data_IF_315765554565
#
_entry.id   IF_315765554565
#
_cell.length_a   1.000
_cell.length_b   1.000
_cell.length_c   1.000
_cell.angle_alpha   90.00
_cell.angle_beta   90.00
_cell.angle_gamma   90.00
#
_symmetry.space_group_name_H-M   'P 1'
#
loop_
_entity.id
_entity.type
_entity.pdbx_description
1 polymer ?
#
# COMPACT_ATOMS: atom_id res chain seq x y z
N UNK A 1 -14.41 4.15 -10.50
CA UNK A 1 -14.13 2.62 -10.75
C UNK A 1 -13.15 1.93 -10.01
N UNK A 2 -13.69 0.82 -9.57
CA UNK A 2 -12.88 0.02 -8.32
C UNK A 2 -11.81 -0.95 -9.06
N UNK A 3 -10.41 -0.68 -8.75
CA UNK A 3 -9.18 -1.34 -9.34
C UNK A 3 -8.72 -2.22 -8.22
N UNK A 4 -9.11 -2.29 -6.93
CA UNK A 4 -8.46 -3.34 -6.30
C UNK A 4 -8.42 -4.77 -6.36
N UNK A 5 -7.84 -5.34 -5.83
CA UNK A 5 -7.22 -6.25 -5.81
C UNK A 5 -6.62 -7.00 -4.66
N UNK A 6 -7.47 -8.26 -4.30
CA UNK A 6 -7.09 -9.16 -3.32
C UNK A 6 -5.41 -9.12 -3.57
N UNK A 7 -4.67 -9.67 -2.14
CA UNK A 7 -3.70 -10.03 -1.78
C UNK A 7 -2.25 -8.92 -2.90
N UNK A 8 -2.71 -7.87 -3.22
CA UNK A 8 -1.43 -7.47 -4.10
C UNK A 8 -0.62 -6.52 -3.11
N UNK A 9 0.42 -6.11 -3.36
CA UNK A 9 1.43 -4.87 -2.48
C UNK A 9 1.24 -3.93 -3.19
N UNK A 10 1.75 -2.77 -2.49
CA UNK A 10 2.11 -1.76 -3.15
C UNK A 10 2.72 -1.26 -4.57
N UNK A 11 3.78 -2.34 -4.77
CA UNK A 11 3.64 -2.31 -6.14
C UNK A 11 3.33 -2.39 -7.27
N UNK A 12 2.31 -3.83 -7.19
CA UNK A 12 1.13 -4.16 -7.91
C UNK A 12 0.21 -3.23 -7.87
N UNK A 13 -0.40 -2.47 -6.65
CA UNK A 13 -1.69 -1.47 -6.90
C UNK A 13 -0.98 -0.22 -7.39
N UNK A 14 0.50 0.23 -7.50
CA UNK A 14 0.86 1.23 -8.56
C UNK A 14 0.35 0.85 -10.27
N UNK A 15 1.04 -0.28 -10.34
CA UNK A 15 1.46 -0.79 -11.82
C UNK A 15 -0.23 -1.09 -12.24
N UNK A 16 -0.88 -1.33 -11.58
CA UNK A 16 -2.30 -1.42 -12.02
C UNK A 16 -2.89 -0.13 -12.13
N UNK A 17 -2.70 0.56 -11.64
CA UNK A 17 -3.31 2.36 -11.45
C UNK A 17 -2.43 2.85 -12.57
N UNK A 18 -1.43 2.40 -13.17
CA UNK A 18 -0.38 3.40 -14.24
C UNK A 18 -0.35 2.65 -15.29
N UNK A 19 -1.19 1.07 -15.82
CA UNK A 19 -2.39 0.51 -16.90
C UNK A 19 -3.84 0.67 -16.81
N UNK A 20 -4.35 1.51 -15.85
CA UNK A 20 -5.65 1.81 -15.72
C UNK A 20 -5.55 3.34 -16.16
N UNK A 21 -4.39 4.29 -16.19
CA UNK A 21 -4.65 5.66 -16.26
C UNK A 21 -5.25 6.31 -17.44
N UNK A 22 -4.65 5.61 -18.59
CA UNK A 22 -4.60 6.01 -20.07
C UNK A 22 -6.57 6.19 -19.95
N UNK A 23 -7.12 4.97 -19.68
CA UNK A 23 -8.58 4.87 -19.76
C UNK A 23 -9.63 5.81 -19.15
N UNK A 24 -9.03 6.48 -18.27
CA UNK A 24 -9.99 7.75 -17.91
C UNK A 24 -9.55 9.51 -18.56
N UNK A 25 -10.96 9.88 -19.05
CA UNK A 25 -10.68 11.29 -20.12
C UNK A 25 -10.40 12.11 -18.56
N UNK A 26 -11.27 12.16 -17.50
CA UNK A 26 -10.62 12.75 -16.54
C UNK A 26 -10.39 12.07 -15.38
N UNK A 27 -9.34 12.37 -14.74
CA UNK A 27 -8.83 11.55 -13.36
C UNK A 27 -9.46 12.82 -12.18
N UNK A 28 -10.21 12.26 -11.14
CA UNK A 28 -10.57 13.19 -10.15
C UNK A 28 -9.59 13.08 -9.11
N UNK A 29 -9.35 11.80 -9.12
CA UNK A 29 -8.61 10.94 -7.60
C UNK A 29 -8.27 9.76 -7.53
N UNK A 30 -7.26 9.18 -6.95
CA UNK A 30 -7.02 7.98 -6.67
C UNK A 30 -6.87 7.75 -5.42
N UNK A 31 -7.85 6.75 -5.15
CA UNK A 31 -7.57 5.99 -3.44
C UNK A 31 -6.95 4.89 -3.13
N UNK A 32 -5.73 4.93 -2.69
CA UNK A 32 -5.09 3.36 -2.69
C UNK A 32 -5.16 2.80 -1.02
N UNK A 33 -6.21 1.70 -0.77
CA UNK A 33 -5.18 1.11 0.49
C UNK A 33 -4.53 0.88 0.90
N UNK A 34 -3.90 1.16 1.81
CA UNK A 34 -1.96 0.62 2.22
C UNK A 34 -2.48 -0.13 3.55
N UNK A 35 -1.82 -1.24 3.71
CA UNK A 35 -2.02 -2.04 4.91
C UNK A 35 -0.40 -2.78 5.13
N UNK A 36 -0.13 -1.65 6.66
CA UNK A 36 1.40 -1.99 6.76
C UNK A 36 1.96 -3.00 7.07
N UNK A 37 1.09 -4.15 7.29
CA UNK A 37 1.03 -5.73 7.69
C UNK A 37 1.84 -5.96 6.49
N UNK A 38 1.93 -5.49 5.01
CA UNK A 38 2.11 -6.14 3.63
C UNK A 38 3.31 -5.53 3.01
N UNK A 39 3.94 -4.88 3.50
CA UNK A 39 5.17 -4.14 3.13
C UNK A 39 6.40 -5.31 2.49
N UNK A 40 6.17 -6.12 3.28
CA UNK A 40 7.22 -7.10 2.74
C UNK A 40 6.73 -7.65 1.51
N UNK A 41 6.08 -7.65 0.76
CA UNK A 41 5.24 -7.97 -0.33
C UNK A 41 5.56 -7.54 -1.91
N UNK A 42 6.50 -6.22 -1.69
CA UNK A 42 7.19 -5.42 -2.60
C UNK A 42 8.51 -6.02 -2.43
N UNK A 43 8.60 -6.84 -2.16
CA UNK A 43 10.27 -7.94 -2.05
C UNK A 43 9.74 -9.10 -2.62
N UNK A 44 8.56 -9.70 -2.84
CA UNK A 44 8.54 -10.90 -3.08
C UNK A 44 9.15 -11.33 -4.80
N UNK A 45 9.94 -11.98 -4.95
CA UNK A 45 10.70 -12.36 -5.99
C UNK A 45 10.11 -13.38 -6.72
N UNK A 46 9.23 -14.01 -6.39
CA UNK A 46 8.41 -15.07 -7.24
C UNK A 46 7.40 -14.39 -8.19
N UNK A 47 7.01 -13.28 -8.35
CA UNK A 47 6.61 -12.69 -9.30
C UNK A 47 7.07 -11.20 -9.97
N UNK A 48 6.87 -10.84 -11.18
CA UNK A 48 7.62 -9.22 -11.59
C UNK A 48 7.13 -8.25 -10.47
N UNK A 49 8.31 -7.50 -10.32
CA UNK A 49 8.36 -6.61 -9.05
C UNK A 49 8.50 -5.36 -9.43
N UNK A 50 8.68 -4.36 -8.63
CA UNK A 50 9.62 -2.92 -8.68
C UNK A 50 10.30 -3.23 -7.98
N UNK A 51 11.60 -2.74 -8.31
CA UNK A 51 12.92 -2.46 -7.14
C UNK A 51 13.66 -1.04 -7.95
N UNK A 52 14.10 -0.33 -6.74
CA UNK A 52 14.82 0.51 -7.02
C UNK A 52 16.33 0.32 -7.59
N UNK A 53 16.75 0.98 -8.88
CA UNK A 53 17.44 1.49 -9.65
C UNK A 53 18.91 2.48 -8.72
N UNK A 54 19.72 2.06 -9.90
CA UNK A 54 20.90 2.43 -9.13
C UNK A 54 20.79 4.38 -9.00
N UNK A 55 19.86 5.50 -9.36
CA UNK A 55 19.60 6.29 -9.00
C UNK A 55 18.33 6.83 -8.32
N UNK A 56 18.02 4.98 -8.05
CA UNK A 56 16.59 6.08 -6.81
C UNK A 56 15.39 5.57 -7.81
N UNK A 57 15.19 5.10 -9.25
CA UNK A 57 13.98 4.85 -10.13
C UNK A 57 13.36 3.44 -9.99
N UNK A 58 12.14 3.85 -10.02
CA UNK A 58 11.08 2.39 -10.26
C UNK A 58 11.79 2.13 -11.36
N UNK A 59 12.56 0.91 -10.91
CA UNK A 59 12.73 -0.63 -12.04
C UNK A 59 11.68 -1.37 -12.31
N UNK A 60 11.22 -1.81 -13.43
CA UNK A 60 10.07 -3.08 -13.35
C UNK A 60 11.33 -4.22 -13.60
N UNK A 61 11.16 -5.69 -12.51
CA UNK A 61 11.79 -6.87 -12.79
C UNK A 61 11.07 -7.83 -13.23
N UNK A 62 11.61 -8.79 -14.30
CA UNK A 62 10.72 -10.25 -14.37
C UNK A 62 10.96 -11.12 -13.05
N UNK A 63 9.96 -11.85 -12.59
CA UNK A 63 9.82 -13.09 -11.57
C UNK A 63 11.23 -13.62 -11.97
N UNK A 64 11.79 -14.01 -10.51
CA UNK A 64 13.34 -15.09 -10.16
C UNK A 64 12.42 -16.27 -10.91
N UNK A 65 13.57 -16.92 -12.03
CA UNK A 65 12.89 -18.22 -12.51
C UNK A 65 14.21 -19.11 -12.59
N UNK A 66 15.03 -18.60 -11.40
CA UNK A 66 16.82 -19.15 -11.53
C UNK A 66 16.21 -20.60 -10.36
N UNK A 67 17.35 -21.73 -10.53
CA UNK A 67 16.74 -23.18 -9.71
C UNK A 67 16.78 -22.91 -8.19
N UNK A 68 17.72 -22.33 -7.90
CA UNK A 68 17.53 -21.59 -6.38
C UNK A 68 16.05 -20.71 -6.11
N UNK A 69 15.76 -20.06 -6.90
CA UNK A 69 14.08 -19.36 -6.87
C UNK A 69 13.21 -20.56 -6.68
N UNK A 70 13.11 -21.75 -7.31
CA UNK A 70 11.95 -22.42 -7.30
C UNK A 70 12.27 -23.22 -6.27
N UNK A 71 12.93 -23.64 -5.22
CA UNK A 71 13.38 -24.20 -4.10
C UNK A 71 12.21 -23.89 -2.64
N UNK A 72 11.43 -24.73 -2.52
CA UNK A 72 10.14 -24.52 -1.67
C UNK A 72 10.62 -24.23 0.07
N UNK A 73 11.57 -24.18 0.24
CA UNK A 73 12.28 -23.61 1.09
C UNK A 73 12.86 -22.26 1.56
N UNK A 74 13.59 -22.21 0.34
CA UNK A 74 13.48 -20.51 -0.19
C UNK A 74 12.65 -19.63 -0.12
N UNK A 75 11.63 -20.25 -1.48
CA UNK A 75 10.32 -19.55 -1.48
C UNK A 75 9.55 -19.61 0.12
N UNK A 76 9.67 -20.41 1.04
CA UNK A 76 8.83 -20.24 2.34
C UNK A 76 9.51 -19.14 3.09
N UNK A 77 10.93 -19.19 3.01
CA UNK A 77 12.05 -18.05 4.17
C UNK A 77 11.87 -16.82 3.26
N UNK A 78 12.04 -16.55 1.88
CA UNK A 78 11.68 -15.72 1.28
C UNK A 78 10.29 -14.58 1.59
N UNK A 79 9.59 -15.33 0.94
CA UNK A 79 8.29 -14.78 0.45
C UNK A 79 7.17 -15.43 1.65
N UNK A 80 7.08 -16.47 2.06
CA UNK A 80 6.18 -16.87 3.12
C UNK A 80 6.80 -16.65 5.21
N UNK A 81 8.01 -16.70 5.14
CA UNK A 81 8.04 -16.12 6.80
C UNK A 81 9.25 -15.15 6.36
N UNK A 82 9.49 -13.53 5.75
CA UNK A 82 10.56 -13.09 5.83
C UNK A 82 10.55 -13.05 7.00
N UNK A 83 12.28 -13.12 7.59
CA UNK A 83 12.64 -12.51 8.82
C UNK A 83 13.07 -11.40 8.65
N UNK A 84 12.65 -10.29 8.30
CA UNK A 84 13.06 -9.21 8.20
C UNK A 84 13.80 -8.45 9.48
N UNK A 85 14.94 -8.63 9.42
CA UNK A 85 16.55 -7.91 10.05
C UNK A 85 16.29 -6.33 9.42
N UNK A 86 17.18 -5.35 10.32
CA UNK A 86 16.68 -4.14 10.15
C UNK A 86 17.13 -3.64 8.67
N UNK A 87 17.85 -4.36 7.75
CA UNK A 87 18.77 -4.05 6.95
C UNK A 87 16.89 -4.53 5.93
N UNK A 88 16.30 -5.60 5.66
CA UNK A 88 15.61 -5.95 5.19
C UNK A 88 14.16 -4.78 5.48
N UNK A 89 14.14 -4.62 6.80
CA UNK A 89 12.86 -3.40 6.98
C UNK A 89 13.47 -1.99 5.99
N UNK A 90 14.77 -1.50 6.31
CA UNK A 90 14.72 -0.38 5.80
C UNK A 90 15.05 -0.42 4.32
N UNK A 91 15.39 -1.54 3.67
CA UNK A 91 14.83 -1.85 1.92
C UNK A 91 13.36 -1.69 1.60
N UNK A 92 13.01 -2.37 2.58
CA UNK A 92 11.16 -2.14 2.56
C UNK A 92 10.77 -1.21 2.72
N UNK A 93 10.92 -0.19 3.39
CA UNK A 93 10.35 1.19 3.69
C UNK A 93 11.32 1.69 2.48
N UNK A 94 12.08 1.97 2.29
CA UNK A 94 12.99 2.96 1.43
C UNK A 94 11.88 2.65 -0.37
N UNK A 95 11.96 0.97 -0.90
CA UNK A 95 11.19 0.80 -1.83
C UNK A 95 9.73 1.60 -1.71
N UNK A 96 9.18 1.22 -0.89
CA UNK A 96 7.43 1.68 -0.46
C UNK A 96 7.36 3.19 -0.69
N UNK A 97 8.35 3.70 0.16
CA UNK A 97 8.51 5.10 0.34
C UNK A 97 8.06 5.91 -1.13
N UNK A 98 9.35 5.09 -2.28
CA UNK A 98 9.12 5.55 -3.56
C UNK A 98 7.88 5.47 -4.70
N UNK A 99 7.47 3.85 -4.33
CA UNK A 99 6.38 3.74 -4.84
C UNK A 99 5.16 4.52 -4.50
N UNK A 100 5.14 5.24 -2.77
CA UNK A 100 3.97 5.76 -2.43
C UNK A 100 3.86 7.32 -3.05
N UNK A 101 5.15 7.74 -3.01
CA UNK A 101 5.52 9.09 -4.03
C UNK A 101 5.53 8.82 -5.89
N UNK A 102 5.85 8.20 -6.13
CA UNK A 102 5.40 7.58 -7.47
C UNK A 102 4.12 7.53 -7.58
N UNK A 103 3.26 7.30 -7.05
CA UNK A 103 1.29 6.83 -6.99
C UNK A 103 1.42 8.13 -7.03
N UNK A 104 1.82 9.02 -5.96
CA UNK A 104 1.06 10.39 -5.56
C UNK A 104 1.25 11.40 -7.19
N UNK A 105 3.02 11.37 -7.32
CA UNK A 105 3.45 12.42 -8.48
C UNK A 105 2.46 12.30 -9.70
N UNK A 106 2.11 11.00 -10.15
CA UNK A 106 1.71 10.57 -11.29
C UNK A 106 0.23 10.85 -11.27
N UNK A 107 -0.79 10.40 -9.90
CA UNK A 107 -2.03 11.11 -10.09
C UNK A 107 -1.95 12.48 -10.12
N UNK A 108 -0.71 13.10 -9.55
CA UNK A 108 -1.27 14.57 -9.78
C UNK A 108 -0.70 15.65 -10.84
N UNK A 109 -0.23 14.61 -11.73
CA UNK A 109 0.48 15.08 -13.00
C UNK A 109 -0.87 15.07 -14.25
N UNK A 110 -1.89 13.91 -13.68
CA UNK A 110 -3.36 14.14 -14.32
C UNK A 110 -3.83 15.20 -13.62
N UNK A 111 -3.95 15.92 -12.46
CA UNK A 111 -4.66 17.31 -12.04
C UNK A 111 -5.36 16.62 -10.92
N UNK A 112 -5.19 15.04 -10.69
CA UNK A 112 -6.34 14.45 -9.87
C UNK A 112 -5.74 14.35 -8.44
N UNK A 113 -6.16 14.57 -7.30
CA UNK A 113 -6.19 13.88 -5.64
C UNK A 113 -5.67 12.64 -5.63
N UNK A 114 -4.31 12.25 -5.40
CA UNK A 114 -3.68 11.34 -4.56
C UNK A 114 -4.33 11.13 -3.11
N UNK A 115 -5.03 9.60 -2.28
CA UNK A 115 -4.75 9.57 -1.00
C UNK A 115 -4.94 8.39 -0.94
N UNK A 116 -4.41 8.16 0.12
CA UNK A 116 -3.94 6.83 0.64
C UNK A 116 -4.71 6.87 1.98
N UNK A 117 -5.39 5.29 2.28
CA UNK A 117 -6.30 4.95 2.84
C UNK A 117 -5.79 3.51 4.08
N UNK A 118 -5.77 3.70 5.37
CA UNK A 118 -4.83 2.76 6.31
C UNK A 118 -6.00 2.79 7.16
N UNK A 119 -6.65 1.27 7.09
CA UNK A 119 -7.21 0.81 7.79
C UNK A 119 -6.38 0.12 9.12
N UNK A 120 -7.00 0.52 10.20
CA UNK A 120 -5.97 -0.10 11.30
C UNK A 120 -7.48 -0.49 12.27
N UNK A 121 -7.02 -1.66 13.09
CA UNK A 121 -8.09 -1.85 14.16
C UNK A 121 -8.04 -1.39 15.35
N UNK A 122 -9.08 -1.62 16.31
CA UNK A 122 -8.86 -1.38 17.34
C UNK A 122 -9.99 -0.22 17.40
N UNK A 123 -10.12 0.59 18.50
CA UNK A 123 -10.78 1.83 18.73
C UNK A 123 -10.19 2.94 18.31
N UNK A 124 -10.58 3.92 18.21
CA UNK A 124 -10.39 5.13 17.48
C UNK A 124 -8.95 6.11 18.58
N UNK A 125 -8.02 6.32 18.09
CA UNK A 125 -7.19 6.82 18.96
C UNK A 125 -6.11 7.89 18.05
N UNK A 126 -5.47 8.72 18.66
CA UNK A 126 -4.33 9.33 18.12
C UNK A 126 -3.34 8.78 17.41
N UNK A 127 -2.78 8.93 16.44
CA UNK A 127 -1.62 8.14 15.82
C UNK A 127 -0.23 7.56 16.13
N UNK A 128 -0.25 8.48 17.48
CA UNK A 128 1.17 8.44 18.31
C UNK A 128 0.68 6.62 19.00
N UNK A 129 -0.39 6.81 19.26
CA UNK A 129 -0.91 5.37 20.25
C UNK A 129 -0.59 4.08 19.32
N UNK A 130 -1.07 4.00 17.68
CA UNK A 130 -0.81 2.82 17.16
C UNK A 130 0.84 2.38 16.92
N UNK A 131 0.60 0.89 16.79
CA UNK A 131 2.02 0.21 17.03
C UNK A 131 2.74 0.24 15.27
N UNK A 132 1.48 0.63 14.28
CA UNK A 132 2.11 0.90 13.22
C UNK A 132 2.65 2.68 13.14
N UNK A 133 2.58 3.23 14.09
CA UNK A 133 2.70 4.37 13.88
C UNK A 133 4.20 5.11 13.30
N UNK A 134 5.20 4.26 13.98
CA UNK A 134 6.61 4.61 13.27
C UNK A 134 6.49 4.34 11.69
N UNK A 135 5.83 3.64 11.23
CA UNK A 135 5.80 3.01 9.64
C UNK A 135 5.40 4.25 9.41
N UNK A 136 3.85 4.59 9.59
CA UNK A 136 3.09 6.08 8.86
C UNK A 136 3.92 7.07 8.70
N UNK A 137 4.70 7.32 9.98
CA UNK A 137 5.62 8.49 9.92
C UNK A 137 6.45 8.71 9.07
N UNK A 138 7.15 7.42 8.56
CA UNK A 138 8.19 7.20 7.46
C UNK A 138 7.93 7.05 6.33
N UNK A 139 6.85 6.70 6.06
CA UNK A 139 5.84 6.65 4.81
C UNK A 139 5.32 7.46 4.23
N UNK A 140 4.67 8.46 5.11
CA UNK A 140 3.45 9.43 4.67
C UNK A 140 3.81 10.42 5.21
N UNK A 141 4.04 10.97 6.75
CA UNK A 141 4.09 11.86 7.37
C UNK A 141 5.15 12.98 7.23
N UNK A 142 6.54 12.01 6.75
CA UNK A 142 7.73 12.68 6.61
C UNK A 142 8.18 12.66 5.57
N UNK A 143 7.24 12.53 4.31
CA UNK A 143 6.77 12.72 2.73
C UNK A 143 5.66 13.42 2.19
N UNK A 144 5.37 13.94 3.37
CA UNK A 144 3.89 14.82 3.00
C UNK A 144 2.80 14.45 1.82
N UNK A 145 3.17 12.78 1.78
CA UNK A 145 1.80 12.05 1.03
C UNK A 145 0.40 12.00 1.92
N UNK A 146 -0.19 12.57 1.57
CA UNK A 146 -1.83 12.45 1.61
C UNK A 146 -2.17 11.15 1.97
N UNK A 147 -2.58 11.33 3.60
CA UNK A 147 -3.02 9.98 4.03
C UNK A 147 -4.13 10.15 4.90
N UNK A 148 -4.83 8.75 4.98
CA UNK A 148 -6.07 9.02 5.81
C UNK A 148 -5.91 7.59 6.99
N UNK A 149 -5.48 7.57 8.19
CA UNK A 149 -6.02 6.59 9.01
C UNK A 149 -7.10 5.98 9.50
N UNK A 150 -7.91 4.98 9.41
CA UNK A 150 -9.06 4.79 9.63
C UNK A 150 -9.31 3.80 11.22
N UNK A 151 -9.60 3.48 11.95
CA UNK A 151 -10.01 3.04 13.07
C UNK A 151 -11.19 2.16 12.95
N UNK A 152 -11.13 0.78 12.86
CA UNK A 152 -11.81 0.14 12.64
C UNK A 152 -12.61 -0.52 13.85
N UNK A 153 -13.36 0.03 14.70
CA UNK A 153 -13.95 -1.09 16.26
C UNK A 153 -13.77 -2.69 15.79
N UNK A 154 -13.29 -3.11 16.92
CA UNK A 154 -13.77 -5.44 16.63
C UNK A 154 -15.54 -5.20 16.31
N UNK A 155 -16.38 -4.63 16.28
CA UNK A 155 -17.15 -5.17 16.33
C UNK A 155 -17.86 -4.67 14.54
N UNK A 156 -17.30 -4.08 14.10
CA UNK A 156 -16.98 -3.20 12.73
C UNK A 156 -16.38 -4.53 11.61
N UNK A 157 -15.50 -5.08 12.48
CA UNK A 157 -14.59 -6.46 11.70
C UNK A 157 -16.17 -7.39 11.27
N UNK A 158 -15.37 -8.68 10.10
CA UNK A 158 -16.04 -9.77 10.19
C UNK A 158 -15.67 -10.94 11.11
N UNK A 159 -16.99 -11.72 11.52
CA UNK A 159 -16.68 -12.44 12.65
C UNK A 159 -15.23 -13.65 12.18
N UNK A 160 -14.23 -13.39 13.03
CA UNK A 160 -12.92 -14.71 13.11
C UNK A 160 -12.21 -14.60 11.96
N UNK A 161 -12.75 -12.94 11.17
CA UNK A 161 -11.54 -12.55 10.30
C UNK A 161 -11.36 -10.60 10.60
N UNK A 162 -9.98 -10.63 10.44
CA UNK A 162 -9.81 -9.29 10.49
C UNK A 162 -10.07 -8.45 9.35
N UNK A 163 -10.47 -8.80 8.41
CA UNK A 163 -11.05 -7.54 7.37
C UNK A 163 -12.60 -6.95 8.03
N UNK A 164 -12.50 -5.70 7.47
CA UNK A 164 -14.04 -5.14 7.55
C UNK A 164 -15.22 -5.64 7.26
N UNK A 165 -16.09 -5.66 7.85
CA UNK A 165 -17.76 -5.68 7.59
C UNK A 165 -18.54 -4.57 7.27
N UNK A 166 -19.44 -4.72 6.51
CA UNK A 166 -20.06 -3.42 6.25
C UNK A 166 -20.37 -2.62 6.76
N UNK A 167 -20.09 -2.39 7.96
CA UNK A 167 -20.20 -1.10 8.95
C UNK A 167 -19.19 -0.61 9.03
N UNK A 168 -18.00 -1.60 8.68
CA UNK A 168 -16.09 -0.88 8.84
C UNK A 168 -16.04 -0.69 7.49
N UNK A 169 -16.70 -1.19 6.57
CA UNK A 169 -16.66 -0.28 5.02
C UNK A 169 -17.25 0.74 4.67
N UNK A 170 -18.37 0.98 5.18
CA UNK A 170 -19.12 2.12 5.85
C UNK A 170 -18.37 3.40 6.30
N UNK A 171 -17.66 2.82 7.81
CA UNK A 171 -16.65 3.96 8.23
C UNK A 171 -15.30 4.01 7.24
N UNK A 172 -15.00 3.42 6.47
CA UNK A 172 -14.02 3.75 5.64
C UNK A 172 -14.68 4.66 4.71
N UNK A 173 -15.65 4.38 3.85
CA UNK A 173 -16.05 5.19 2.72
C UNK A 173 -16.45 6.71 3.51
N UNK A 174 -17.22 7.36 4.51
CA UNK A 174 -17.33 8.37 5.04
C UNK A 174 -15.88 8.82 5.30
N UNK A 175 -14.83 8.32 5.67
CA UNK A 175 -13.59 8.81 5.90
C UNK A 175 -12.70 9.68 4.95
N UNK A 176 -12.95 8.63 3.54
CA UNK A 176 -12.63 9.10 2.67
C UNK A 176 -13.52 10.15 1.59
N UNK A 177 -14.78 10.01 1.82
CA UNK A 177 -15.76 11.38 1.68
C UNK A 177 -14.83 12.88 2.24
N UNK A 178 -15.03 12.72 3.21
CA UNK A 178 -14.65 13.71 4.10
C UNK A 178 -13.30 14.25 3.87
N UNK A 179 -12.10 13.37 3.52
CA UNK A 179 -10.63 13.28 3.44
C UNK A 179 -10.80 14.44 1.82
N UNK A 180 -11.37 13.78 1.00
CA UNK A 180 -11.21 14.02 -0.50
C UNK A 180 -11.90 16.02 -0.36
N UNK A 181 -11.32 16.46 -1.14
CA UNK A 181 -11.67 17.91 -1.65
C UNK A 181 -13.55 17.89 -2.23
N UNK A 182 -13.91 18.92 -1.41
CA UNK A 182 -15.20 19.04 -2.17
C UNK A 182 -15.57 19.66 -3.60
N UNK A 183 -16.79 18.89 -4.29
CA UNK A 183 -16.85 19.29 -5.42
C UNK A 183 -16.24 18.54 -6.95
N UNK A 184 -15.71 17.35 -6.39
CA UNK A 184 -14.96 16.33 -7.26
C UNK A 184 -16.21 15.67 -7.60
#
# INVERSE_FOLDING_TARGET
MNLAAKAYGSDQAYLRLIDAMPRFERLVATVTVFIPLQLGRNLYDDRPRLVLGPTGELEFVAAATNFLSQLRIRKLLWNGLPYLGDRAIDRTLTLTSAILRETSLRTRARGATPLFVIPSHGPNRPLSEHPEAWILRALFVQQEIPFILVDIPPDQLLNGDYHPGPRGDETIAEAILVALPPGL
#
